data_IF_104613779306
#
_entry.id   IF_104613779306
#
_cell.length_a   1.000
_cell.length_b   1.000
_cell.length_c   1.000
_cell.angle_alpha   90.00
_cell.angle_beta   90.00
_cell.angle_gamma   90.00
#
_symmetry.space_group_name_H-M   'P 1'
#
loop_
_entity.id
_entity.type
_entity.pdbx_description
1 polymer ?
#
# COMPACT_ATOMS: atom_id res chain seq x y z
N UNK A 1 -9.68 -25.99 -25.10
CA UNK A 1 -8.63 -26.01 -24.53
C UNK A 1 -7.55 -25.53 -24.05
N UNK A 2 -7.35 -23.67 -23.49
CA UNK A 2 -6.27 -23.36 -23.83
C UNK A 2 -5.54 -23.17 -22.91
N UNK A 3 -4.53 -24.13 -23.31
CA UNK A 3 -3.13 -24.74 -21.79
C UNK A 3 -2.27 -23.55 -22.37
N UNK A 4 -2.60 -23.19 -21.21
CA UNK A 4 -1.34 -21.67 -20.67
C UNK A 4 -0.11 -22.68 -20.69
N UNK A 5 1.35 -21.98 -21.36
CA UNK A 5 2.37 -22.64 -21.83
C UNK A 5 2.79 -23.21 -20.57
N UNK A 6 2.94 -24.26 -20.07
CA UNK A 6 3.70 -25.15 -19.39
C UNK A 6 4.75 -24.06 -18.09
N UNK A 7 5.84 -23.59 -18.87
CA UNK A 7 6.34 -22.78 -18.48
C UNK A 7 5.92 -21.79 -17.89
N UNK A 8 4.84 -21.37 -17.69
CA UNK A 8 4.16 -19.98 -17.23
C UNK A 8 3.61 -20.37 -16.19
N UNK A 9 3.21 -22.09 -15.93
CA UNK A 9 2.12 -22.21 -14.99
C UNK A 9 3.32 -22.86 -13.60
N UNK A 10 4.62 -23.37 -13.97
CA UNK A 10 5.87 -23.47 -12.92
C UNK A 10 6.31 -22.50 -12.30
N UNK A 11 6.64 -21.18 -13.50
CA UNK A 11 6.97 -19.76 -12.94
C UNK A 11 5.73 -19.34 -11.43
N UNK A 12 4.89 -19.35 -12.19
CA UNK A 12 3.86 -18.84 -11.20
C UNK A 12 3.72 -19.68 -9.72
N UNK A 13 3.67 -21.23 -9.76
CA UNK A 13 4.03 -21.78 -8.81
C UNK A 13 5.18 -21.56 -7.96
N UNK A 14 6.38 -21.09 -8.46
CA UNK A 14 7.15 -20.77 -7.76
C UNK A 14 7.51 -19.24 -7.15
N UNK A 15 6.83 -18.54 -8.00
CA UNK A 15 6.89 -17.02 -7.74
C UNK A 15 5.40 -17.54 -5.95
N UNK A 16 4.50 -17.50 -6.20
CA UNK A 16 3.40 -18.11 -4.94
C UNK A 16 4.30 -18.93 -3.73
N UNK A 17 5.20 -19.85 -4.28
CA UNK A 17 5.92 -20.22 -2.98
C UNK A 17 6.85 -19.25 -2.53
N UNK A 18 7.63 -18.48 -3.53
CA UNK A 18 8.96 -17.09 -2.71
C UNK A 18 8.03 -16.20 -2.20
N UNK A 19 6.44 -15.49 -2.55
CA UNK A 19 5.85 -15.45 -1.70
C UNK A 19 5.54 -15.27 -0.38
N UNK A 20 5.06 -17.17 -0.42
CA UNK A 20 5.07 -17.57 1.45
C UNK A 20 6.29 -17.82 1.83
N UNK A 21 7.27 -17.89 1.34
CA UNK A 21 8.43 -17.18 2.05
C UNK A 21 8.91 -16.25 2.47
N UNK A 22 8.46 -14.92 1.59
CA UNK A 22 8.87 -14.14 2.29
C UNK A 22 7.63 -13.31 3.07
N UNK A 23 6.24 -13.61 3.11
CA UNK A 23 5.49 -13.17 4.16
C UNK A 23 6.13 -14.11 6.01
N UNK A 24 6.58 -15.11 5.84
CA UNK A 24 7.07 -15.43 7.22
C UNK A 24 8.57 -15.09 7.32
N UNK A 25 9.25 -14.82 6.67
CA UNK A 25 10.34 -13.95 6.72
C UNK A 25 10.43 -12.74 7.17
N UNK A 26 9.35 -11.58 6.65
CA UNK A 26 8.88 -10.45 7.20
C UNK A 26 8.28 -10.16 8.26
N UNK A 27 7.66 -11.45 8.50
CA UNK A 27 7.21 -11.31 9.58
C UNK A 27 7.90 -11.36 10.92
N UNK A 28 8.70 -12.41 11.02
CA UNK A 28 9.73 -12.65 12.08
C UNK A 28 10.50 -11.75 12.00
N UNK A 29 10.83 -11.09 10.83
CA UNK A 29 11.74 -9.86 11.13
C UNK A 29 11.16 -8.13 11.42
N UNK A 30 10.11 -8.45 11.14
CA UNK A 30 9.19 -7.68 11.96
C UNK A 30 8.68 -7.42 13.64
N UNK A 31 8.75 -8.86 13.94
CA UNK A 31 8.94 -9.01 15.32
C UNK A 31 9.92 -9.14 15.98
N UNK A 32 11.14 -9.29 15.54
CA UNK A 32 12.46 -8.97 16.29
C UNK A 32 12.51 -7.66 16.11
N UNK A 33 11.89 -6.72 15.04
CA UNK A 33 11.50 -5.26 15.22
C UNK A 33 10.67 -4.93 16.42
N UNK A 34 9.88 -5.56 16.95
CA UNK A 34 9.00 -5.19 18.22
C UNK A 34 9.75 -5.47 19.55
N UNK A 35 10.72 -6.42 19.27
CA UNK A 35 11.22 -6.61 21.13
C UNK A 35 12.51 -5.74 21.32
N UNK A 36 13.03 -4.55 20.24
CA UNK A 36 14.08 -3.88 20.50
C UNK A 36 12.95 -3.05 20.60
N UNK A 37 12.01 -2.44 20.73
CA UNK A 37 11.16 -1.37 20.87
C UNK A 37 10.74 -1.49 22.56
N UNK A 38 10.69 -2.58 23.11
CA UNK A 38 10.11 -2.89 24.26
C UNK A 38 10.77 -3.12 25.24
N UNK A 39 11.90 -2.62 24.99
CA UNK A 39 13.48 -2.53 25.57
C UNK A 39 13.78 -3.82 26.34
N UNK A 40 13.60 -5.01 25.79
CA UNK A 40 13.54 -6.49 26.36
C UNK A 40 15.13 -6.54 26.17
N UNK A 41 15.91 -5.73 26.92
CA UNK A 41 17.62 -6.22 27.32
C UNK A 41 17.05 -5.80 29.01
N UNK A 42 16.37 -6.62 29.61
CA UNK A 42 15.94 -6.89 30.84
C UNK A 42 15.97 -8.16 30.87
N UNK A 43 17.65 -8.73 31.19
CA UNK A 43 18.37 -9.86 32.16
C UNK A 43 19.56 -10.37 31.21
N UNK A 44 20.60 -9.47 32.18
CA UNK A 44 21.79 -10.87 32.07
C UNK A 44 22.44 -11.53 31.22
N UNK A 45 22.70 -10.94 30.25
CA UNK A 45 24.12 -11.55 29.05
C UNK A 45 24.06 -10.60 28.32
N UNK A 46 25.71 -9.98 28.66
CA UNK A 46 26.59 -9.23 27.52
C UNK A 46 26.99 -9.94 26.94
N UNK A 47 25.89 -9.57 25.43
CA UNK A 47 26.49 -10.09 24.14
C UNK A 47 25.22 -9.41 23.05
N UNK A 48 26.00 -7.57 23.27
CA UNK A 48 25.04 -6.57 22.75
C UNK A 48 25.64 -7.24 21.15
N UNK A 49 26.54 -8.09 20.68
CA UNK A 49 26.96 -8.47 19.52
C UNK A 49 26.20 -9.63 18.81
N UNK A 50 26.16 -10.55 19.42
CA UNK A 50 25.23 -11.66 18.77
C UNK A 50 24.04 -11.53 18.23
N UNK A 51 23.12 -10.24 18.21
CA UNK A 51 21.77 -9.82 18.36
C UNK A 51 22.28 -8.82 16.67
N UNK A 52 23.30 -8.51 16.02
CA UNK A 52 23.41 -7.17 15.31
C UNK A 52 23.31 -8.39 13.61
N UNK A 53 23.63 -9.57 14.25
CA UNK A 53 24.47 -10.20 13.05
C UNK A 53 23.06 -11.37 12.30
N UNK A 54 22.38 -11.12 13.54
CA UNK A 54 20.82 -12.11 13.01
C UNK A 54 19.84 -11.30 12.10
N UNK A 55 19.95 -9.83 12.37
CA UNK A 55 19.35 -9.06 11.37
C UNK A 55 19.81 -9.04 10.02
N UNK A 56 21.22 -8.49 10.01
CA UNK A 56 21.92 -8.49 9.18
C UNK A 56 21.25 -9.44 8.18
N UNK A 57 21.51 -10.60 8.80
CA UNK A 57 20.87 -11.99 7.70
C UNK A 57 19.92 -11.97 7.25
N UNK A 58 18.94 -11.91 8.45
CA UNK A 58 17.14 -11.83 7.55
C UNK A 58 17.28 -10.51 6.29
N UNK A 59 17.53 -9.74 6.61
CA UNK A 59 17.61 -8.53 5.79
C UNK A 59 18.14 -9.07 4.50
N UNK A 60 19.29 -9.57 4.12
CA UNK A 60 20.29 -10.45 3.01
C UNK A 60 19.03 -11.14 2.52
N UNK A 61 18.89 -12.23 3.42
CA UNK A 61 17.59 -13.12 3.31
C UNK A 61 16.39 -12.50 2.37
N UNK A 62 15.57 -11.72 2.64
CA UNK A 62 14.51 -10.91 2.24
C UNK A 62 15.35 -10.25 0.79
N UNK A 63 16.02 -9.41 1.27
CA UNK A 63 16.68 -8.97 -0.21
C UNK A 63 16.83 -10.17 -1.04
N UNK A 64 17.37 -11.42 -0.85
CA UNK A 64 17.54 -12.14 -2.05
C UNK A 64 15.90 -12.97 -2.39
N UNK A 65 15.48 -13.17 -1.72
CA UNK A 65 13.73 -13.20 -2.20
C UNK A 65 13.07 -12.55 -2.87
N UNK A 66 13.15 -11.07 -3.08
CA UNK A 66 12.53 -10.18 -3.13
C UNK A 66 12.87 -10.33 -4.61
N UNK A 67 14.19 -9.96 -4.80
CA UNK A 67 15.00 -10.43 -6.08
C UNK A 67 15.13 -11.60 -6.80
N UNK A 68 14.54 -12.82 -6.23
CA UNK A 68 14.13 -14.26 -6.82
C UNK A 68 12.69 -13.67 -7.44
N UNK A 69 12.32 -13.33 -6.72
CA UNK A 69 10.77 -13.11 -7.13
C UNK A 69 10.34 -11.73 -8.29
N UNK A 70 11.05 -11.19 -8.45
CA UNK A 70 11.60 -9.66 -9.22
C UNK A 70 11.91 -10.61 -11.09
N UNK A 71 13.23 -11.31 -10.54
CA UNK A 71 13.51 -12.57 -11.82
C UNK A 71 12.36 -13.14 -12.22
N UNK A 72 11.74 -13.98 -11.27
CA UNK A 72 10.46 -15.14 -11.90
C UNK A 72 9.49 -14.21 -12.66
N UNK A 73 8.86 -12.65 -11.98
CA UNK A 73 8.16 -11.71 -12.40
C UNK A 73 8.73 -11.78 -14.13
N UNK A 74 9.90 -11.14 -13.94
CA UNK A 74 10.55 -10.99 -15.26
C UNK A 74 10.45 -12.07 -16.22
N UNK A 75 10.99 -13.06 -15.97
CA UNK A 75 10.72 -14.44 -16.64
C UNK A 75 9.08 -14.75 -17.20
N UNK A 76 8.58 -14.65 -16.31
CA UNK A 76 6.71 -14.91 -16.70
C UNK A 76 6.72 -13.75 -17.58
N UNK A 77 6.85 -12.33 -17.53
CA UNK A 77 7.04 -11.40 -18.35
C UNK A 77 7.60 -11.78 -19.86
N UNK A 78 8.43 -12.48 -20.05
CA UNK A 78 8.89 -12.76 -21.30
C UNK A 78 7.79 -14.04 -21.61
N UNK A 79 7.44 -15.07 -21.04
CA UNK A 79 6.53 -16.01 -21.40
C UNK A 79 5.35 -15.60 -21.95
N UNK A 80 4.59 -14.46 -20.90
CA UNK A 80 3.64 -13.75 -21.73
C UNK A 80 3.91 -13.06 -23.21
N UNK A 81 4.91 -12.34 -23.36
CA UNK A 81 5.39 -11.56 -24.64
C UNK A 81 5.41 -12.42 -25.72
N UNK A 82 6.23 -14.04 -26.01
CA UNK A 82 5.91 -15.02 -26.54
C UNK A 82 4.96 -15.40 -26.93
N UNK A 83 3.76 -15.86 -26.42
CA UNK A 83 2.85 -16.26 -26.90
C UNK A 83 1.16 -16.04 -26.81
N UNK A 84 0.54 -16.53 -27.30
CA UNK A 84 -0.33 -16.15 -28.00
C UNK A 84 -1.45 -15.62 -26.44
N UNK A 85 -1.46 -14.16 -25.94
CA UNK A 85 -1.63 -13.83 -24.16
C UNK A 85 -3.01 -13.31 -24.57
N UNK A 86 -3.45 -14.19 -23.47
CA UNK A 86 -5.29 -14.27 -23.01
C UNK A 86 -4.89 -12.71 -22.04
N UNK A 87 -6.33 -12.61 -21.85
CA UNK A 87 -6.50 -11.09 -21.17
C UNK A 87 -6.40 -11.77 -19.61
N UNK A 88 -6.74 -12.64 -19.23
CA UNK A 88 -6.77 -13.15 -17.76
C UNK A 88 -5.01 -13.31 -17.12
N UNK A 89 -4.08 -14.21 -18.65
CA UNK A 89 -2.89 -14.26 -18.35
C UNK A 89 -1.69 -12.62 -17.90
N UNK A 90 -2.22 -11.85 -18.92
CA UNK A 90 -2.05 -10.54 -18.81
C UNK A 90 -2.32 -9.94 -17.09
N UNK A 91 -3.50 -10.31 -16.71
CA UNK A 91 -4.26 -9.27 -15.69
C UNK A 91 -3.45 -10.92 -14.43
N UNK A 92 -3.31 -11.88 -14.34
CA UNK A 92 -1.93 -12.27 -13.54
C UNK A 92 -0.74 -12.07 -13.05
N UNK A 93 -0.47 -11.65 -14.32
CA UNK A 93 0.86 -11.21 -14.32
C UNK A 93 1.05 -9.63 -13.53
N UNK A 94 0.00 -9.07 -13.55
CA UNK A 94 -0.29 -7.63 -12.95
C UNK A 94 -0.02 -7.80 -11.48
N UNK A 95 -1.05 -8.57 -11.10
CA UNK A 95 -1.39 -9.03 -9.70
C UNK A 95 0.12 -9.37 -9.29
N UNK A 96 1.04 -10.60 -9.73
CA UNK A 96 2.42 -11.17 -9.42
C UNK A 96 3.06 -9.42 -9.17
N UNK A 97 3.03 -8.88 -10.01
CA UNK A 97 4.05 -6.97 -9.81
C UNK A 97 3.43 -6.67 -8.77
N UNK A 98 1.96 -6.41 -8.75
CA UNK A 98 1.98 -5.85 -7.33
C UNK A 98 2.09 -6.03 -6.23
N UNK A 99 1.96 -7.44 -5.93
CA UNK A 99 2.39 -8.77 -4.91
C UNK A 99 3.66 -8.54 -4.44
N UNK A 100 4.81 -8.60 -5.71
CA UNK A 100 6.09 -7.65 -5.87
C UNK A 100 6.54 -6.47 -4.90
N UNK A 101 5.71 -5.37 -5.39
CA UNK A 101 5.91 -4.06 -4.76
C UNK A 101 5.15 -3.75 -3.82
N UNK A 102 3.82 -4.68 -3.15
CA UNK A 102 3.53 -4.39 -1.64
C UNK A 102 4.59 -4.83 -0.55
N UNK A 103 5.22 -6.08 -1.14
CA UNK A 103 6.38 -7.01 -0.23
C UNK A 103 7.50 -5.72 -0.19
N UNK A 104 8.07 -5.20 -1.46
CA UNK A 104 9.04 -4.31 -1.95
C UNK A 104 8.75 -3.12 -0.72
N UNK A 105 7.71 -2.53 -0.83
CA UNK A 105 7.26 -1.53 0.23
C UNK A 105 7.32 -2.08 1.97
N UNK A 106 6.66 -2.68 2.15
CA UNK A 106 6.76 -3.36 3.69
C UNK A 106 8.21 -3.63 4.69
N UNK A 107 8.83 -3.93 3.38
CA UNK A 107 9.85 -4.48 3.74
C UNK A 107 11.03 -2.92 4.12
N UNK A 108 10.90 -2.43 3.06
CA UNK A 108 11.65 -0.91 3.51
C UNK A 108 10.83 0.04 4.57
N UNK A 109 9.74 -0.14 5.03
CA UNK A 109 9.17 0.34 6.17
C UNK A 109 9.38 -0.18 7.02
N UNK A 110 9.73 -1.46 7.38
CA UNK A 110 9.79 -2.43 8.45
C UNK A 110 11.19 -2.13 9.05
N UNK A 111 11.96 -2.28 7.90
CA UNK A 111 13.40 -1.95 8.12
C UNK A 111 13.66 -0.56 8.57
N UNK A 112 12.96 0.41 7.88
CA UNK A 112 13.23 1.87 8.38
C UNK A 112 13.03 2.01 9.72
N UNK A 113 11.73 1.23 9.94
CA UNK A 113 11.33 1.41 11.76
C UNK A 113 12.22 0.47 12.51
N UNK A 114 12.75 -0.33 12.67
CA UNK A 114 13.98 -0.94 12.94
C UNK A 114 14.92 -0.11 13.10
N UNK A 115 15.61 0.53 12.34
CA UNK A 115 16.75 1.57 12.17
C UNK A 115 16.08 2.68 12.92
N UNK A 116 15.46 3.46 13.26
CA UNK A 116 14.74 4.16 14.04
C UNK A 116 14.64 3.64 15.15
N UNK A 117 13.95 2.65 15.55
CA UNK A 117 14.02 2.46 17.04
C UNK A 117 15.74 2.16 17.72
N UNK A 118 16.56 1.23 16.73
CA UNK A 118 18.15 1.59 17.15
C UNK A 118 18.64 2.81 17.43
N UNK A 119 18.25 3.57 16.46
CA UNK A 119 19.16 4.72 16.62
C UNK A 119 18.48 5.40 18.13
N UNK A 120 17.29 5.14 18.41
CA UNK A 120 16.94 5.75 19.75
C UNK A 120 17.23 5.01 20.56
N UNK A 121 17.36 3.41 20.59
CA UNK A 121 18.21 2.52 21.66
C UNK A 121 19.53 2.81 22.06
N UNK A 122 20.59 3.12 20.96
CA UNK A 122 21.54 3.60 20.70
C UNK A 122 22.08 5.21 21.82
N UNK A 123 20.78 6.03 21.03
CA UNK A 123 21.38 7.11 22.14
C UNK A 123 21.04 7.02 23.45
N UNK A 124 20.15 6.20 23.51
CA UNK A 124 19.75 6.26 25.54
C UNK A 124 20.59 5.24 26.42
N UNK A 125 21.34 4.41 25.45
CA UNK A 125 22.63 3.55 25.97
C UNK A 125 23.99 4.67 26.42
N UNK A 126 23.76 5.46 25.07
CA UNK A 126 25.04 6.38 25.66
C UNK A 126 24.63 7.55 26.61
N UNK A 127 23.68 8.06 26.62
CA UNK A 127 23.02 8.78 27.78
C UNK A 127 23.07 8.19 28.94
N UNK A 128 22.65 6.72 29.26
CA UNK A 128 22.97 6.10 30.49
C UNK A 128 24.15 5.65 30.98
N UNK A 129 25.02 5.75 29.85
CA UNK A 129 26.65 5.59 30.43
C UNK A 129 27.32 6.98 30.67
N UNK A 130 27.00 8.12 29.78
CA UNK A 130 27.31 9.45 30.89
C UNK A 130 26.61 9.54 32.06
N UNK A 131 25.12 9.16 32.10
CA UNK A 131 24.87 9.49 33.76
C UNK A 131 25.79 8.48 34.81
N UNK A 132 26.06 7.53 33.96
CA UNK A 132 26.49 6.48 35.38
C UNK A 132 28.01 6.58 35.62
N UNK A 133 29.11 7.05 34.27
CA UNK A 133 30.18 7.60 34.40
C UNK A 133 30.26 9.07 35.51
N UNK A 134 28.87 9.95 34.98
CA UNK A 134 28.78 11.12 36.10
C UNK A 134 28.64 10.46 37.27
N UNK A 135 28.06 9.62 37.87
CA UNK A 135 27.93 9.40 39.04
C UNK A 135 29.00 8.46 39.79
N UNK A 136 29.80 7.89 38.83
CA UNK A 136 31.10 6.93 39.42
C UNK A 136 32.10 8.05 39.63
N UNK A 137 32.18 9.20 38.69
CA UNK A 137 33.02 10.12 38.92
C UNK A 137 32.69 10.92 40.39
N UNK A 138 31.38 11.29 40.31
CA UNK A 138 31.06 11.97 42.08
C UNK A 138 30.95 10.94 42.89
N UNK A 139 31.01 9.67 42.92
CA UNK A 139 31.59 8.68 43.79
C UNK A 139 32.50 8.86 43.82
N UNK A 140 33.21 8.25 43.20
CA UNK A 140 35.01 8.72 43.44
C UNK A 140 35.68 9.65 44.31
N UNK A 141 34.70 10.73 43.68
CA UNK A 141 35.19 12.24 44.59
C UNK A 141 35.24 12.32 45.71
N UNK A 142 33.62 11.68 46.32
CA UNK A 142 33.50 11.52 47.99
C UNK A 142 34.23 10.43 48.69
N UNK A 143 34.99 9.36 47.86
CA UNK A 143 35.20 8.44 48.54
C UNK A 143 36.78 8.45 48.77
N UNK A 144 37.32 9.17 48.26
CA UNK A 144 39.09 9.85 47.84
C UNK A 144 39.49 11.03 48.47
N UNK A 145 38.55 11.49 49.29
CA UNK A 145 38.70 12.77 50.61
C UNK A 145 40.04 13.39 50.24
N UNK A 146 39.87 14.28 48.96
CA UNK A 146 41.34 15.26 48.71
C UNK A 146 39.83 16.06 48.48
N UNK A 147 39.27 16.63 49.21
CA UNK A 147 39.08 18.42 49.68
C UNK A 147 38.54 18.33 51.23
N UNK A 148 39.50 19.45 51.62
CA UNK A 148 39.91 19.67 52.96
C UNK A 148 38.78 19.58 53.79
N UNK A 149 38.21 19.84 55.09
CA UNK A 149 37.30 19.94 56.20
C UNK A 149 37.31 21.42 55.70
N UNK A 150 36.31 22.03 55.04
CA UNK A 150 35.78 23.50 55.56
C UNK A 150 34.47 23.25 55.96
N UNK A 151 33.82 23.15 56.81
CA UNK A 151 32.86 23.34 57.25
C UNK A 151 31.54 24.16 56.02
N UNK A 152 30.93 23.03 56.26
CA UNK A 152 29.20 23.69 56.44
C UNK A 152 28.84 24.44 55.44
N UNK A 153 29.30 25.38 54.69
CA UNK A 153 28.38 26.12 53.28
C UNK A 153 28.59 25.41 51.97
N UNK A 154 27.85 25.34 51.23
CA UNK A 154 27.82 25.60 50.19
C UNK A 154 28.06 25.98 48.82
N UNK A 155 29.28 26.10 48.63
CA UNK A 155 30.29 26.93 48.21
C UNK A 155 29.87 27.10 46.79
N UNK A 156 29.27 28.08 46.14
CA UNK A 156 28.45 27.98 44.52
C UNK A 156 29.35 28.22 43.25
N UNK A 157 30.83 28.61 43.92
CA UNK A 157 31.39 28.77 42.55
C UNK A 157 31.48 27.68 41.61
N UNK A 158 32.01 26.08 42.43
CA UNK A 158 32.28 25.48 40.67
C UNK A 158 31.27 25.07 40.40
N UNK A 159 29.19 24.83 40.82
CA UNK A 159 28.58 24.91 40.49
C UNK A 159 27.67 26.27 39.39
N UNK A 160 28.18 27.01 39.70
CA UNK A 160 28.23 28.16 38.80
C UNK A 160 28.97 28.56 38.02
N UNK A 161 29.97 28.65 37.66
CA UNK A 161 31.05 28.17 36.95
C UNK A 161 30.46 26.25 35.53
N UNK A 162 30.29 25.68 36.17
CA UNK A 162 29.66 25.07 35.28
C UNK A 162 27.86 25.16 34.51
N UNK A 163 27.03 25.77 35.25
CA UNK A 163 26.02 26.13 34.78
C UNK A 163 26.51 27.45 33.92
N UNK A 164 27.21 27.71 33.98
CA UNK A 164 28.00 28.85 32.96
C UNK A 164 28.49 28.52 31.87
N UNK A 165 28.91 27.73 31.46
CA UNK A 165 29.57 26.70 30.44
C UNK A 165 28.30 25.69 29.57
N UNK A 166 27.53 25.43 30.85
CA UNK A 166 25.96 24.74 30.40
C UNK A 166 25.32 25.28 29.33
N UNK A 167 25.38 27.09 29.95
CA UNK A 167 24.41 28.11 29.06
C UNK A 167 25.25 28.41 28.15
N UNK A 168 26.56 28.45 27.89
CA UNK A 168 27.06 29.31 26.44
C UNK A 168 27.15 28.10 25.92
N UNK A 169 27.63 26.40 26.03
CA UNK A 169 26.86 25.41 25.28
C UNK A 169 25.47 25.28 24.73
N UNK A 170 24.39 25.64 25.44
CA UNK A 170 23.13 26.23 24.88
C UNK A 170 23.04 27.03 23.90
N UNK A 171 23.61 28.43 24.46
CA UNK A 171 23.59 29.44 23.49
C UNK A 171 24.32 29.15 21.70
N UNK A 172 25.49 28.36 21.59
CA UNK A 172 25.82 27.86 20.24
C UNK A 172 24.71 26.60 20.28
N UNK A 173 23.74 25.85 20.65
CA UNK A 173 23.29 24.86 20.19
C UNK A 173 21.92 25.48 20.05
N UNK A 174 21.08 26.73 20.17
CA UNK A 174 20.37 27.08 20.25
C UNK A 174 20.62 28.07 18.06
N UNK A 175 21.76 28.35 18.12
CA UNK A 175 22.04 28.95 16.64
C UNK A 175 22.13 27.96 15.69
N UNK A 176 22.57 26.91 16.26
CA UNK A 176 22.36 25.24 14.88
C UNK A 176 21.01 25.30 14.96
N UNK A 177 19.90 25.12 16.14
CA UNK A 177 18.74 25.13 16.19
C UNK A 177 17.93 26.40 15.20
N UNK A 178 18.71 27.67 14.96
CA UNK A 178 17.71 28.55 13.99
C UNK A 178 18.05 28.29 12.72
N UNK A 179 19.64 27.65 12.72
CA UNK A 179 19.72 27.61 11.38
C UNK A 179 19.10 26.58 10.88
N UNK A 180 19.02 25.35 11.35
CA UNK A 180 18.09 24.19 11.13
C UNK A 180 17.08 24.54 10.81
N UNK A 181 16.13 25.45 11.25
CA UNK A 181 14.91 25.95 10.87
C UNK A 181 14.58 27.00 9.92
N UNK A 182 15.29 27.61 9.95
CA UNK A 182 15.77 28.65 8.55
C UNK A 182 15.63 27.89 7.30
N UNK A 183 17.17 26.27 7.30
CA UNK A 183 16.81 25.48 6.30
C UNK A 183 15.52 24.99 6.05
N UNK A 184 14.97 24.16 7.00
CA UNK A 184 13.39 23.66 6.82
C UNK A 184 11.91 24.57 6.93
N UNK A 185 12.43 26.00 7.01
CA UNK A 185 11.53 27.02 6.40
C UNK A 185 11.93 27.11 4.91
N UNK A 186 12.75 27.07 4.40
CA UNK A 186 12.93 26.97 2.82
C UNK A 186 12.88 25.98 2.17
N UNK A 187 12.95 24.75 3.01
CA UNK A 187 12.85 23.75 1.96
C UNK A 187 11.14 23.25 1.95
N UNK A 188 10.29 23.84 2.90
CA UNK A 188 8.89 24.20 2.98
C UNK A 188 8.22 25.07 1.72
N UNK A 189 8.73 26.04 2.12
CA UNK A 189 8.99 27.23 1.16
C UNK A 189 8.39 26.92 -0.82
N UNK A 190 10.23 25.62 -0.86
CA UNK A 190 10.57 24.94 -1.97
C UNK A 190 8.73 23.67 -2.03
N UNK A 191 8.78 22.91 -0.95
CA UNK A 191 8.00 22.02 -1.61
C UNK A 191 6.87 22.98 -2.11
N UNK A 192 6.36 23.55 -1.20
CA UNK A 192 4.95 24.41 -1.86
C UNK A 192 5.08 25.34 -2.91
N UNK A 193 6.18 25.64 -3.57
CA UNK A 193 6.55 26.19 -5.24
C UNK A 193 6.51 24.89 -5.75
N UNK A 194 6.74 23.88 -5.35
CA UNK A 194 6.59 22.52 -6.33
C UNK A 194 5.30 22.03 -6.03
N UNK A 195 4.62 22.26 -5.06
CA UNK A 195 3.34 21.35 -5.16
C UNK A 195 2.58 22.84 -5.85
N UNK A 196 2.24 23.89 -5.72
CA UNK A 196 1.60 25.16 -6.82
C UNK A 196 1.87 24.50 -8.41
N UNK A 197 3.27 24.29 -8.60
CA UNK A 197 4.06 23.81 -10.27
C UNK A 197 2.93 22.48 -10.18
N UNK A 198 3.12 21.54 -9.73
CA UNK A 198 2.34 20.21 -9.34
C UNK A 198 0.36 20.42 -9.97
N UNK A 199 -0.12 21.44 -9.32
CA UNK A 199 -1.71 21.48 -9.16
C UNK A 199 -1.46 22.51 -10.26
N UNK A 200 -0.79 23.08 -10.55
CA UNK A 200 -0.68 24.05 -12.49
C UNK A 200 -0.82 23.23 -13.58
N UNK A 201 0.25 21.59 -13.13
CA UNK A 201 0.31 20.49 -14.20
C UNK A 201 -1.02 20.15 -14.02
N UNK A 202 -1.35 19.58 -13.26
CA UNK A 202 -2.61 18.67 -12.77
C UNK A 202 -3.76 19.65 -13.49
N UNK A 203 -3.66 20.65 -13.32
CA UNK A 203 -4.96 21.61 -13.97
C UNK A 203 -5.14 21.50 -15.06
N UNK A 204 -3.84 21.94 -16.16
CA UNK A 204 -3.93 21.42 -17.23
C UNK A 204 -3.65 20.64 -17.78
N UNK A 205 -3.63 19.24 -17.05
CA UNK A 205 -3.86 18.12 -17.74
C UNK A 205 -5.88 17.57 -17.21
N UNK A 206 -6.07 18.61 -16.54
CA UNK A 206 -7.70 18.64 -16.24
C UNK A 206 -8.58 18.82 -17.24
N UNK A 207 -7.38 19.87 -18.20
CA UNK A 207 -8.28 20.52 -19.48
C UNK A 207 -7.87 19.50 -20.76
N UNK A 208 -7.22 18.71 -20.45
CA UNK A 208 -6.91 17.94 -21.53
C UNK A 208 -7.98 16.23 -21.27
N UNK A 209 -8.29 16.15 -20.36
CA UNK A 209 -9.41 15.51 -19.84
C UNK A 209 -10.53 15.34 -20.68
N UNK A 210 -11.48 16.57 -20.98
CA UNK A 210 -12.26 16.21 -21.86
C UNK A 210 -12.22 15.64 -23.52
N UNK A 211 -10.71 15.88 -24.24
CA UNK A 211 -10.51 15.58 -25.07
C UNK A 211 -10.30 13.83 -24.73
N UNK A 212 -9.60 13.36 -23.99
CA UNK A 212 -9.62 11.59 -23.83
C UNK A 212 -10.97 11.35 -23.69
N UNK A 213 -12.72 12.06 -23.22
CA UNK A 213 -13.29 11.40 -23.23
C UNK A 213 -14.01 11.43 -24.96
N UNK A 214 -13.70 12.58 -25.88
CA UNK A 214 -14.06 12.65 -27.39
C UNK A 214 -13.58 11.54 -28.27
N UNK A 215 -12.21 11.50 -27.77
CA UNK A 215 -11.61 10.31 -28.14
C UNK A 215 -11.99 8.95 -27.45
N UNK A 216 -12.43 8.49 -26.27
CA UNK A 216 -13.08 6.48 -25.87
C UNK A 216 -14.68 7.23 -26.39
N UNK A 217 -15.11 8.25 -26.93
CA UNK A 217 -16.89 8.24 -27.32
C UNK A 217 -16.23 7.78 -28.73
N UNK A 218 -15.30 8.59 -29.40
CA UNK A 218 -15.17 8.19 -30.90
C UNK A 218 -14.86 6.22 -31.34
N UNK A 219 -14.13 6.03 -30.34
CA UNK A 219 -13.47 4.71 -30.09
C UNK A 219 -15.34 3.82 -30.09
N UNK A 220 -16.34 4.28 -29.26
CA UNK A 220 -16.93 3.48 -28.90
C UNK A 220 -17.96 3.24 -30.41
N UNK A 221 -18.23 4.70 -30.95
CA UNK A 221 -18.57 4.85 -32.12
C UNK A 221 -18.61 3.63 -33.06
N UNK A 222 -17.30 3.39 -33.18
CA UNK A 222 -16.55 2.39 -33.94
C UNK A 222 -17.64 1.14 -34.14
N UNK A 223 -17.40 0.63 -32.89
CA UNK A 223 -18.35 -0.84 -32.36
C UNK A 223 -19.60 -0.97 -32.80
N UNK A 224 -20.18 0.62 -32.52
CA UNK A 224 -22.15 0.20 -32.60
C UNK A 224 -22.47 0.02 -33.60
N UNK A 225 -21.68 0.27 -34.71
CA UNK A 225 -22.33 0.33 -36.27
C UNK A 225 -22.37 -0.86 -36.82
N UNK A 226 -21.32 -1.79 -36.28
CA UNK A 226 -21.07 -3.39 -36.78
C UNK A 226 -22.45 -3.86 -35.72
N UNK A 227 -23.11 -3.86 -34.65
CA UNK A 227 -23.84 -3.92 -33.58
C UNK A 227 -25.23 -3.92 -34.74
N UNK A 228 -25.44 -2.60 -34.65
CA UNK A 228 -26.67 -1.50 -35.68
C UNK A 228 -27.04 -2.81 -37.32
N UNK A 229 -25.86 -2.75 -37.95
CA UNK A 229 -26.25 -3.10 -38.97
C UNK A 229 -26.30 -4.81 -38.53
N UNK A 230 -25.33 -5.39 -37.98
CA UNK A 230 -25.92 -7.17 -37.71
C UNK A 230 -27.72 -6.98 -37.10
N UNK A 231 -28.12 -6.50 -36.39
CA UNK A 231 -29.33 -6.18 -36.20
C UNK A 231 -30.41 -5.65 -36.97
N UNK A 232 -30.15 -4.96 -37.94
CA UNK A 232 -30.80 -4.78 -39.23
C UNK A 232 -31.12 -5.58 -40.20
N UNK A 233 -30.14 -6.82 -40.75
CA UNK A 233 -29.93 -7.90 -41.34
C UNK A 233 -30.68 -8.96 -40.62
N UNK A 234 -30.73 -9.34 -39.34
CA UNK A 234 -31.48 -10.19 -38.66
C UNK A 234 -32.48 -9.92 -38.96
N UNK A 235 -32.92 -8.56 -38.54
CA UNK A 235 -34.51 -8.52 -38.69
C UNK A 235 -35.11 -8.65 -40.04
N UNK A 236 -34.79 -7.54 -41.32
CA UNK A 236 -35.21 -7.94 -42.33
C UNK A 236 -35.06 -9.45 -43.17
N UNK A 237 -34.56 -10.35 -42.34
CA UNK A 237 -34.23 -11.89 -42.67
C UNK A 237 -35.69 -12.18 -41.71
N UNK A 238 -35.77 -11.78 -41.08
CA UNK A 238 -37.38 -12.16 -39.85
C UNK A 238 -38.33 -12.19 -40.68
N UNK A 239 -38.23 -10.85 -40.85
CA UNK A 239 -39.54 -10.34 -41.60
C UNK A 239 -39.68 -10.96 -42.65
N UNK A 240 -38.84 -10.99 -44.04
CA UNK A 240 -38.63 -11.72 -44.88
C UNK A 240 -39.01 -13.02 -45.13
N UNK A 241 -38.80 -13.66 -44.15
CA UNK A 241 -39.16 -15.02 -44.02
C UNK A 241 -40.85 -15.42 -43.41
N UNK A 242 -41.24 -14.29 -42.09
CA UNK A 242 -42.58 -14.25 -41.57
C UNK A 242 -43.24 -14.08 -43.57
N UNK A 243 -43.24 -12.82 -44.41
CA UNK A 243 -44.13 -12.09 -45.11
C UNK A 243 -44.24 -13.96 -46.27
N UNK A 244 -43.07 -14.52 -46.31
CA UNK A 244 -42.91 -15.35 -47.36
C UNK A 244 -44.22 -16.68 -47.09
N UNK A 245 -43.84 -16.78 -45.72
CA UNK A 245 -44.71 -17.84 -45.03
C UNK A 245 -46.22 -17.31 -45.44
N UNK A 246 -46.32 -16.02 -45.12
CA UNK A 246 -48.03 -15.86 -44.74
C UNK A 246 -48.66 -15.90 -46.41
N UNK A 247 -47.36 -15.73 -47.57
CA UNK A 247 -47.72 -15.50 -48.76
C UNK A 247 -47.55 -17.29 -49.27
N UNK A 248 -46.95 -18.32 -49.04
CA UNK A 248 -46.96 -19.34 -49.26
C UNK A 248 -48.37 -19.94 -48.31
N UNK A 249 -48.96 -19.57 -47.28
CA UNK A 249 -49.85 -20.08 -46.73
C UNK A 249 -51.24 -19.39 -47.03
N UNK A 250 -51.64 -18.76 -48.04
CA UNK A 250 -52.27 -18.70 -48.64
C UNK A 250 -53.45 -19.53 -49.56
N UNK A 251 -52.51 -20.78 -49.52
CA UNK A 251 -53.04 -22.19 -50.10
C UNK A 251 -53.61 -23.28 -49.21
N UNK A 252 -53.54 -22.85 -47.92
CA UNK A 252 -53.54 -24.35 -47.19
C UNK A 252 -53.47 -23.92 -45.57
N UNK A 253 -54.07 -23.77 -44.66
CA UNK A 253 -54.66 -23.02 -43.46
C UNK A 253 -54.11 -24.31 -42.14
N UNK A 254 -53.17 -25.49 -42.63
CA UNK A 254 -53.10 -26.56 -41.54
C UNK A 254 -52.02 -26.29 -40.88
N UNK A 255 -50.91 -25.85 -41.28
CA UNK A 255 -49.09 -26.28 -40.64
C UNK A 255 -49.04 -25.24 -39.51
N UNK A 256 -50.09 -24.57 -38.73
CA UNK A 256 -50.03 -23.74 -37.66
C UNK A 256 -49.56 -24.36 -36.62
N UNK A 257 -50.02 -25.66 -36.21
CA UNK A 257 -49.67 -26.98 -35.15
C UNK A 257 -48.25 -27.09 -34.54
N UNK A 258 -47.70 -27.62 -35.69
CA UNK A 258 -45.85 -28.23 -36.13
C UNK A 258 -44.60 -27.06 -35.66
N UNK A 259 -45.41 -25.45 -36.17
CA UNK A 259 -43.96 -24.63 -35.93
C UNK A 259 -44.08 -24.24 -34.11
N UNK A 260 -45.11 -24.22 -33.74
CA UNK A 260 -45.05 -23.60 -32.52
C UNK A 260 -44.42 -25.09 -31.11
N UNK A 261 -44.19 -25.90 -31.82
CA UNK A 261 -43.67 -26.75 -31.63
C UNK A 261 -42.05 -27.02 -31.31
N UNK A 262 -41.83 -26.84 -32.90
CA UNK A 262 -40.04 -26.84 -33.04
C UNK A 262 -39.55 -25.45 -33.13
N UNK A 263 -40.46 -24.41 -32.62
CA UNK A 263 -39.20 -23.16 -32.03
C UNK A 263 -39.31 -22.59 -30.47
N UNK A 264 -39.35 -23.55 -29.58
CA UNK A 264 -39.20 -23.66 -28.32
C UNK A 264 -37.96 -24.21 -28.00
N UNK A 265 -36.83 -24.96 -28.54
CA UNK A 265 -35.75 -24.91 -28.94
C UNK A 265 -35.06 -24.23 -29.03
N UNK A 266 -35.38 -23.40 -30.12
CA UNK A 266 -34.03 -22.70 -30.76
C UNK A 266 -33.70 -21.16 -30.12
N UNK A 267 -34.97 -20.92 -28.87
CA UNK A 267 -34.67 -18.91 -28.33
C UNK A 267 -34.07 -19.46 -27.45
N UNK A 268 -34.00 -21.06 -26.88
CA UNK A 268 -33.53 -21.17 -25.66
C UNK A 268 -31.82 -21.64 -25.82
N UNK A 269 -31.43 -21.87 -27.32
CA UNK A 269 -30.32 -21.91 -27.34
C UNK A 269 -29.46 -21.10 -27.76
N UNK A 270 -29.99 -19.98 -28.22
CA UNK A 270 -29.02 -18.32 -28.49
C UNK A 270 -29.23 -17.73 -27.10
N UNK A 271 -29.82 -17.68 -25.84
CA UNK A 271 -29.58 -17.01 -24.94
C UNK A 271 -28.78 -17.75 -23.31
N UNK A 272 -28.29 -18.71 -24.52
CA UNK A 272 -26.87 -19.66 -22.68
C UNK A 272 -25.53 -18.91 -23.17
N UNK A 273 -25.44 -18.22 -23.72
CA UNK A 273 -24.16 -17.95 -23.95
C UNK A 273 -23.95 -16.55 -24.35
N UNK A 274 -23.83 -15.65 -23.82
CA UNK A 274 -24.13 -14.02 -23.86
C UNK A 274 -23.64 -13.97 -22.08
N UNK A 275 -23.07 -13.73 -21.09
CA UNK A 275 -22.98 -12.89 -20.41
C UNK A 275 -22.88 -11.32 -20.38
N UNK A 276 -24.60 -10.84 -20.59
CA UNK A 276 -24.78 -10.11 -20.46
C UNK A 276 -24.31 -9.11 -19.12
N UNK A 277 -23.37 -8.69 -19.19
CA UNK A 277 -22.62 -7.62 -18.44
C UNK A 277 -23.62 -6.81 -17.51
N UNK A 278 -24.59 -6.90 -16.76
CA UNK A 278 -25.58 -5.63 -16.52
C UNK A 278 -24.66 -4.21 -15.93
N UNK A 279 -24.98 -3.47 -16.01
CA UNK A 279 -24.67 -2.00 -15.56
C UNK A 279 -25.05 -2.43 -13.97
N UNK A 280 -23.52 -2.30 -13.29
CA UNK A 280 -23.50 -2.28 -11.96
C UNK A 280 -23.94 -0.63 -11.57
N UNK A 281 -25.32 -0.50 -11.41
CA UNK A 281 -25.58 0.26 -10.63
C UNK A 281 -24.98 0.54 -9.51
N UNK A 282 -23.76 1.66 -9.54
CA UNK A 282 -23.15 1.94 -8.45
C UNK A 282 -24.15 2.77 -7.13
N UNK A 283 -24.71 1.83 -6.46
CA UNK A 283 -25.34 1.66 -5.43
C UNK A 283 -24.25 1.36 -4.10
N UNK A 284 -24.02 2.72 -3.72
CA UNK A 284 -23.51 3.10 -2.69
C UNK A 284 -23.85 1.83 -1.60
N UNK A 285 -23.29 0.69 -1.14
CA UNK A 285 -23.60 -0.35 -0.11
C UNK A 285 -21.97 -0.18 0.42
N UNK A 286 -21.98 0.47 1.76
CA UNK A 286 -21.17 0.11 2.58
C UNK A 286 -20.65 -0.95 3.21
N UNK A 287 -19.30 -2.04 3.03
CA UNK A 287 -18.89 -2.59 4.18
C UNK A 287 -19.73 -3.00 5.06
N UNK A 288 -20.77 -4.03 5.56
CA UNK A 288 -20.72 -4.73 6.83
C UNK A 288 -19.45 -5.17 6.93
N UNK A 289 -18.69 -4.52 7.89
CA UNK A 289 -17.69 -4.66 8.81
C UNK A 289 -17.75 -3.60 9.62
N UNK A 290 -18.82 -2.33 9.96
CA UNK A 290 -18.29 -1.66 10.67
C UNK A 290 -20.06 -0.88 11.44
N UNK A 291 -20.93 -2.36 11.43
CA UNK A 291 -22.24 -1.74 12.33
C UNK A 291 -22.02 -1.58 13.26
N UNK A 292 -21.30 -2.39 14.36
CA UNK A 292 -21.28 -1.88 15.35
C UNK A 292 -20.32 -0.66 16.17
N UNK A 293 -20.11 0.77 15.43
CA UNK A 293 -20.01 1.90 15.52
C UNK A 293 -20.50 2.80 15.16
N UNK A 294 -21.85 3.01 14.31
CA UNK A 294 -22.13 3.53 14.38
C UNK A 294 -23.72 4.58 14.94
N UNK A 295 -23.77 3.90 16.08
CA UNK A 295 -24.76 4.16 17.59
C UNK A 295 -24.35 4.65 18.48
N UNK A 296 -22.93 4.76 18.68
CA UNK A 296 -22.02 5.15 20.10
C UNK A 296 -22.08 6.39 19.50
N UNK A 297 -21.78 6.84 18.22
CA UNK A 297 -21.45 8.71 17.70
C UNK A 297 -22.50 9.57 18.03
N UNK A 298 -23.51 8.77 17.75
CA UNK A 298 -25.07 9.91 18.02
C UNK A 298 -25.22 9.82 19.32
N UNK A 299 -25.00 8.82 20.32
CA UNK A 299 -25.34 9.52 21.93
C UNK A 299 -24.00 10.23 22.89
N UNK A 300 -22.73 10.46 22.10
CA UNK A 300 -21.68 11.22 22.49
C UNK A 300 -21.58 12.29 22.18
N UNK A 301 -22.35 12.95 21.13
CA UNK A 301 -22.79 14.48 20.85
C UNK A 301 -23.46 15.38 21.78
N UNK A 302 -24.49 14.66 22.18
CA UNK A 302 -25.44 15.05 23.34
C UNK A 302 -25.04 14.78 24.68
N UNK A 303 -23.73 14.49 24.55
CA UNK A 303 -23.28 14.97 26.28
C UNK A 303 -22.09 15.85 26.77
N UNK A 304 -21.64 16.93 25.67
CA UNK A 304 -20.90 17.73 25.79
C UNK A 304 -21.83 19.25 25.43
N UNK A 305 -22.79 19.45 26.22
CA UNK A 305 -23.08 21.32 26.46
C UNK A 305 -22.59 21.62 27.26
N UNK A 306 -21.63 22.84 27.62
CA UNK A 306 -20.95 23.76 28.81
C UNK A 306 -21.81 23.48 29.65
N UNK A 307 -21.84 23.29 30.64
CA UNK A 307 -23.09 24.50 31.55
C UNK A 307 -22.48 26.25 31.51
N UNK A 308 -22.89 26.51 31.62
CA UNK A 308 -22.38 28.15 31.46
C UNK A 308 -23.23 28.37 32.59
N UNK A 309 -22.24 28.49 34.11
CA UNK A 309 -22.46 29.31 35.17
C UNK A 309 -23.09 30.78 35.16
N UNK A 310 -24.21 30.99 35.80
CA UNK A 310 -24.16 32.11 36.26
C UNK A 310 -24.08 32.47 38.00
#
# INVERSE_FOLDING_TARGET
>A
MEDADPGWEELRKEARKIEGDLDVKLSSYAKLGGMLAHGGYDNGSGDGLGGDGSWKSMEMEIESLLEKLLDINDAMSRCVAGATTTTSVTQKLARHRDILHEFTQEFRRTRGNIRSMREHAELLTSVRNDISEYKVLDMYHKCNGVYSQASGSLSPGPRILRERGAIHQINVKLDEVINQAQSNKGALAAQRSTFTEIQSKLRQLGDRFPIIRELLGSIKRKRSKDTYILSAVIAACTIFLIVYWISKKGKGADGLKLAFLTAQPVVTLGLSHYPLQQPQVYGSEIPEGQQSLRIELIADFHRVRPSRNN
#
